data_IF_374801328792
#
_entry.id   IF_374801328792
#
_cell.length_a   1.000
_cell.length_b   1.000
_cell.length_c   1.000
_cell.angle_alpha   90.00
_cell.angle_beta   90.00
_cell.angle_gamma   90.00
#
_symmetry.space_group_name_H-M   'P 1'
#
loop_
_entity.id
_entity.type
_entity.pdbx_description
1 polymer ?
#
# COMPACT_ATOMS: atom_id res chain seq x y z
N UNK A 1 23.30 14.16 -6.23
CA UNK A 1 23.84 13.56 -6.12
C UNK A 1 23.06 12.39 -7.05
N UNK A 2 23.95 11.55 -8.17
CA UNK A 2 23.74 10.56 -8.82
C UNK A 2 24.23 9.16 -7.79
N UNK A 3 24.43 9.00 -6.62
CA UNK A 3 24.11 7.90 -5.76
C UNK A 3 23.06 7.91 -5.09
N UNK A 4 22.50 9.60 -4.82
CA UNK A 4 21.18 9.65 -3.91
C UNK A 4 20.15 8.70 -4.68
N UNK A 5 20.18 9.50 -6.33
CA UNK A 5 18.99 9.14 -7.27
C UNK A 5 19.03 7.73 -7.61
N UNK A 6 20.04 6.97 -7.69
CA UNK A 6 20.18 6.01 -7.89
C UNK A 6 19.75 4.44 -7.27
N UNK A 7 20.16 5.19 -5.69
CA UNK A 7 19.69 4.61 -4.22
C UNK A 7 18.47 4.12 -4.34
N UNK A 8 17.65 5.89 -4.26
CA UNK A 8 16.07 5.80 -4.55
C UNK A 8 15.40 5.11 -4.94
N UNK A 9 15.91 4.98 -6.22
CA UNK A 9 15.26 4.04 -7.28
C UNK A 9 15.44 2.63 -7.43
N UNK A 10 16.59 2.10 -6.65
CA UNK A 10 16.42 0.92 -6.23
C UNK A 10 15.67 0.54 -5.28
N UNK A 11 15.44 1.80 -4.58
CA UNK A 11 14.37 1.37 -3.22
C UNK A 11 13.05 0.99 -3.89
N UNK A 12 12.12 1.92 -4.87
CA UNK A 12 11.25 1.85 -5.81
C UNK A 12 11.03 0.40 -6.20
N UNK A 13 12.07 -0.04 -6.73
CA UNK A 13 11.96 -0.98 -8.02
C UNK A 13 11.90 -2.26 -7.19
N UNK A 14 13.09 -2.33 -5.30
CA UNK A 14 12.77 -3.43 -4.35
C UNK A 14 11.76 -3.90 -4.02
N UNK A 15 11.15 -2.28 -3.69
CA UNK A 15 9.63 -2.03 -3.04
C UNK A 15 8.51 -2.63 -3.76
N UNK A 16 8.37 -2.21 -5.24
CA UNK A 16 7.25 -2.67 -5.95
C UNK A 16 7.36 -4.12 -6.42
N UNK A 17 8.98 -5.18 -6.61
CA UNK A 17 8.73 -6.47 -6.39
C UNK A 17 8.46 -6.50 -5.12
N UNK A 18 8.41 -6.78 -4.00
CA UNK A 18 8.00 -6.94 -2.64
C UNK A 18 6.58 -7.28 -2.97
N UNK A 19 6.09 -5.62 -3.43
CA UNK A 19 4.44 -5.74 -3.13
C UNK A 19 4.01 -6.64 -4.05
N UNK A 20 4.66 -6.73 -5.29
CA UNK A 20 4.35 -7.46 -6.07
C UNK A 20 4.13 -9.42 -6.03
N UNK A 21 5.43 -9.79 -5.31
CA UNK A 21 5.30 -10.89 -4.91
C UNK A 21 4.00 -11.19 -4.01
N UNK A 22 3.45 -9.97 -3.41
CA UNK A 22 2.45 -10.64 -1.98
C UNK A 22 2.99 -10.55 -0.44
N UNK A 23 4.43 -9.79 -0.79
CA UNK A 23 5.14 -9.66 0.76
C UNK A 23 4.27 -8.51 1.86
N UNK A 24 4.35 -8.30 2.62
CA UNK A 24 3.49 -7.39 3.49
C UNK A 24 4.11 -6.23 3.13
N UNK A 25 3.12 -5.29 3.19
CA UNK A 25 3.68 -3.94 2.81
C UNK A 25 4.57 -3.40 3.83
N UNK A 26 4.03 -3.44 5.33
CA UNK A 26 4.86 -2.89 6.53
C UNK A 26 6.21 -3.35 6.33
N UNK A 27 6.66 -4.89 6.44
CA UNK A 27 7.73 -5.39 5.91
C UNK A 27 8.81 -4.96 4.89
N UNK A 28 7.83 -5.19 4.32
CA UNK A 28 8.96 -5.06 3.13
C UNK A 28 9.05 -3.24 2.88
N UNK A 29 8.42 -2.33 3.02
CA UNK A 29 8.79 -1.20 3.60
C UNK A 29 9.90 -0.85 3.95
N UNK A 30 10.09 -1.04 5.38
CA UNK A 30 10.75 -1.20 6.09
C UNK A 30 12.23 -1.96 5.88
N UNK A 31 12.30 -2.94 5.12
CA UNK A 31 13.59 -4.07 4.92
C UNK A 31 13.98 -2.90 3.45
N UNK A 32 12.86 -2.81 2.79
CA UNK A 32 13.87 -2.05 1.45
C UNK A 32 14.26 -0.36 2.03
N UNK A 33 13.84 -0.03 2.71
CA UNK A 33 14.41 1.01 3.32
C UNK A 33 15.44 1.09 3.98
N UNK A 34 15.72 0.25 4.98
CA UNK A 34 16.83 0.02 5.43
C UNK A 34 18.21 -0.40 4.54
N UNK A 35 17.89 -1.46 3.42
CA UNK A 35 18.70 -1.54 2.54
C UNK A 35 19.27 -0.92 1.64
N UNK A 36 18.22 0.30 1.68
CA UNK A 36 18.78 1.30 0.70
C UNK A 36 19.36 2.62 1.38
N UNK A 37 18.79 3.22 2.73
CA UNK A 37 20.00 3.55 3.39
C UNK A 37 21.35 3.56 4.03
N UNK A 38 21.22 1.89 4.20
CA UNK A 38 22.56 1.42 4.10
C UNK A 38 23.53 1.49 2.84
N UNK A 39 23.34 1.42 1.93
CA UNK A 39 23.66 1.22 0.48
C UNK A 39 24.15 2.62 0.54
N UNK A 40 23.61 3.65 0.80
CA UNK A 40 23.47 5.36 0.62
C UNK A 40 24.39 5.12 1.51
N UNK A 41 24.79 4.95 2.61
CA UNK A 41 26.08 5.41 3.99
C UNK A 41 27.48 4.37 3.68
N UNK A 42 27.51 3.39 2.66
CA UNK A 42 28.28 2.89 2.44
C UNK A 42 28.85 3.62 0.94
N UNK A 43 28.15 3.82 0.31
CA UNK A 43 28.47 4.71 -1.17
C UNK A 43 29.17 5.88 -0.60
N UNK A 44 28.71 6.44 0.34
CA UNK A 44 28.73 7.56 0.98
C UNK A 44 30.72 7.10 1.38
N UNK A 45 30.81 6.35 2.30
CA UNK A 45 32.47 6.48 2.71
C UNK A 45 33.25 5.90 1.58
N UNK A 46 32.63 4.63 0.32
CA UNK A 46 33.43 4.52 -0.35
C UNK A 46 33.88 5.78 -1.44
N UNK A 47 33.18 7.12 -1.30
CA UNK A 47 33.47 8.12 -2.04
C UNK A 47 34.10 9.54 -1.60
N UNK A 48 33.86 9.47 -0.06
CA UNK A 48 34.65 10.37 0.96
C UNK A 48 36.44 10.62 0.25
N UNK A 49 36.21 11.84 0.00
CA UNK A 49 37.97 12.38 -0.27
C UNK A 49 38.11 13.01 0.90
N UNK A 50 39.22 12.53 2.31
CA UNK A 50 39.11 13.30 3.04
C UNK A 50 39.38 14.71 2.99
N UNK A 51 40.48 15.07 2.09
CA UNK A 51 40.46 16.69 2.09
C UNK A 51 39.24 17.42 1.64
N UNK A 52 37.50 16.86 1.60
CA UNK A 52 37.19 17.33 1.07
C UNK A 52 35.81 18.12 2.24
N UNK A 53 36.12 17.68 3.59
CA UNK A 53 35.16 17.65 4.64
C UNK A 53 33.67 17.52 3.99
N UNK A 54 33.10 16.47 3.42
CA UNK A 54 32.15 15.99 2.39
C UNK A 54 30.86 15.70 3.76
N UNK A 55 30.06 16.94 4.22
CA UNK A 55 28.96 16.63 4.58
C UNK A 55 27.57 15.77 4.17
N UNK A 56 27.34 14.02 4.44
CA UNK A 56 26.72 13.83 3.80
C UNK A 56 25.32 13.71 4.54
N UNK A 57 25.20 14.18 5.50
CA UNK A 57 23.67 14.22 6.40
C UNK A 57 23.06 14.73 5.79
N UNK A 58 22.72 15.95 4.62
CA UNK A 58 21.66 16.78 4.33
C UNK A 58 21.05 15.68 3.30
N UNK A 59 22.18 15.10 2.72
CA UNK A 59 21.91 14.56 1.74
C UNK A 59 20.95 13.25 1.94
N UNK A 60 21.41 11.90 2.92
CA UNK A 60 20.79 11.25 3.60
C UNK A 60 19.34 11.33 4.16
N UNK A 61 19.62 12.96 5.24
CA UNK A 61 18.01 13.30 5.72
C UNK A 61 16.88 13.42 4.53
N UNK A 62 17.33 13.95 3.21
CA UNK A 62 16.66 14.05 1.76
C UNK A 62 16.38 13.23 1.62
N UNK A 63 17.77 11.72 1.27
CA UNK A 63 16.80 10.42 0.97
C UNK A 63 15.78 9.66 1.86
N UNK A 64 16.22 9.85 3.22
CA UNK A 64 15.46 9.39 3.92
C UNK A 64 13.67 10.16 3.68
N UNK A 65 13.36 11.00 4.08
CA UNK A 65 12.03 11.87 3.31
C UNK A 65 11.82 11.49 2.02
N UNK A 66 12.35 11.45 1.02
CA UNK A 66 12.33 10.60 -0.40
C UNK A 66 11.48 9.19 -0.38
N UNK A 67 12.59 8.51 0.44
CA UNK A 67 12.01 7.19 0.77
C UNK A 67 10.40 7.08 1.64
N UNK A 68 10.31 7.59 2.71
CA UNK A 68 8.96 8.04 3.37
C UNK A 68 7.85 8.67 2.33
N UNK A 69 7.98 9.43 1.65
CA UNK A 69 6.72 10.10 0.67
C UNK A 69 6.72 8.98 -0.60
N UNK A 70 7.79 8.11 -1.07
CA UNK A 70 7.08 7.12 -2.00
C UNK A 70 6.44 6.04 -1.10
N UNK A 71 7.18 5.45 -0.25
CA UNK A 71 5.88 4.70 0.72
C UNK A 71 4.46 5.21 1.32
N UNK A 72 4.09 6.55 1.64
CA UNK A 72 3.18 6.92 1.90
C UNK A 72 2.14 7.33 0.67
N UNK A 73 2.60 7.63 -0.55
CA UNK A 73 2.43 7.01 -2.01
C UNK A 73 1.89 6.34 -2.14
N UNK A 74 2.64 5.12 -2.20
CA UNK A 74 2.48 3.69 -2.42
C UNK A 74 1.33 2.77 -1.41
N UNK A 75 1.34 3.68 -0.18
CA UNK A 75 -0.06 2.98 1.10
C UNK A 75 -1.19 3.45 0.21
N UNK A 76 -1.21 4.99 -0.06
CA UNK A 76 -2.43 6.00 -0.90
C UNK A 76 -3.26 5.15 -2.17
N UNK A 77 -2.20 4.40 -2.82
CA UNK A 77 -2.64 3.54 -3.89
C UNK A 77 -2.97 2.48 -3.46
N UNK A 78 -2.68 1.61 -2.89
CA UNK A 78 -2.80 1.00 -2.20
C UNK A 78 -4.32 0.29 -1.60
N UNK A 79 -4.81 1.52 -0.38
CA UNK A 79 -5.86 2.23 -0.17
C UNK A 79 -6.69 2.21 -0.98
N UNK A 80 -6.36 3.44 -2.28
CA UNK A 80 -7.31 3.70 -3.33
C UNK A 80 -7.94 2.56 -4.11
N UNK A 81 -7.03 1.81 -4.15
CA UNK A 81 -7.41 0.21 -4.91
C UNK A 81 -8.38 -0.99 -4.46
N UNK A 82 -7.83 -0.77 -2.75
CA UNK A 82 -8.72 -2.00 -2.13
C UNK A 82 -10.37 -1.20 -1.89
N UNK A 83 -9.96 -0.10 -1.75
CA UNK A 83 -11.68 0.41 -1.90
C UNK A 83 -12.65 0.67 -3.14
N UNK A 84 -11.75 0.96 -4.35
CA UNK A 84 -12.65 0.20 -5.70
C UNK A 84 -12.37 -1.22 -5.80
N UNK A 85 -11.70 -1.79 -5.49
CA UNK A 85 -12.43 -3.56 -5.23
C UNK A 85 -13.01 -3.99 -4.90
N UNK A 86 -13.53 -3.81 -3.22
CA UNK A 86 -14.25 -3.49 -2.57
C UNK A 86 -15.89 -2.66 -3.04
N UNK A 87 -16.13 -1.66 -3.17
CA UNK A 87 -17.16 -0.86 -3.70
C UNK A 87 -17.72 -1.71 -5.19
N UNK A 88 -16.76 -2.14 -5.68
CA UNK A 88 -17.21 -3.32 -7.65
C UNK A 88 -17.65 -4.31 -6.60
N UNK A 89 -17.02 -4.98 -5.66
CA UNK A 89 -17.72 -6.30 -5.22
C UNK A 89 -18.79 -5.94 -4.23
N UNK A 90 -19.09 -4.81 -3.68
CA UNK A 90 -20.19 -4.26 -2.81
C UNK A 90 -21.37 -4.23 -3.89
N UNK A 91 -21.08 -3.43 -4.98
CA UNK A 91 -22.22 -3.11 -6.25
C UNK A 91 -22.57 -4.58 -6.57
N UNK A 92 -21.70 -5.68 -6.72
CA UNK A 92 -22.29 -6.29 -7.95
C UNK A 92 -23.38 -7.74 -7.12
N UNK A 93 -22.44 -7.88 -6.10
CA UNK A 93 -23.44 -8.54 -4.74
C UNK A 93 -24.65 -7.59 -4.37
N UNK A 94 -25.16 -6.42 -4.64
CA UNK A 94 -26.66 -6.47 -4.07
C UNK A 94 -27.31 -5.60 -5.40
N UNK A 95 -26.57 -4.89 -6.56
CA UNK A 95 -27.47 -4.84 -7.67
C UNK A 95 -28.46 -5.84 -8.00
N UNK A 96 -28.27 -7.21 -8.45
CA UNK A 96 -29.45 -7.95 -8.93
C UNK A 96 -30.41 -8.10 -8.00
N UNK A 97 -29.81 -8.20 -6.37
CA UNK A 97 -30.92 -8.78 -5.65
C UNK A 97 -32.07 -7.46 -4.70
N UNK A 98 -31.30 -6.16 -4.92
CA UNK A 98 -31.76 -5.06 -4.50
C UNK A 98 -32.73 -4.43 -5.76
N UNK A 99 -32.33 -4.69 -7.08
CA UNK A 99 -33.20 -4.79 -8.16
C UNK A 99 -34.86 -5.69 -8.00
N UNK A 100 -34.42 -6.86 -7.83
CA UNK A 100 -35.45 -7.96 -7.39
C UNK A 100 -36.48 -7.46 -6.12
N UNK A 101 -35.87 -6.91 -4.57
CA UNK A 101 -36.91 -6.37 -4.36
C UNK A 101 -37.27 -4.94 -4.09
N UNK A 102 -37.15 -4.44 -5.48
CA UNK A 102 -37.84 -3.42 -5.81
C UNK A 102 -38.68 -3.36 -7.02
N UNK A 103 -38.35 -4.71 -7.82
CA UNK A 103 -39.99 -5.16 -8.50
C UNK A 103 -41.13 -5.36 -8.35
N UNK A 104 -41.11 -6.08 -6.77
CA UNK A 104 -41.45 -6.90 -5.74
C UNK A 104 -41.67 -5.66 -4.77
N UNK A 105 -41.80 -4.41 -4.98
CA UNK A 105 -42.17 -4.00 -3.55
C UNK A 105 -43.50 -3.99 -2.29
N UNK A 106 -42.90 -4.26 -1.34
CA UNK A 106 -43.63 -4.11 -0.05
C UNK A 106 -43.10 -3.22 0.96
N UNK A 107 -44.01 -3.32 2.10
CA UNK A 107 -43.88 -2.72 3.20
C UNK A 107 -42.38 -3.32 3.77
N UNK A 108 -41.78 -4.69 4.00
CA UNK A 108 -40.77 -5.19 4.16
C UNK A 108 -39.18 -5.14 3.14
N UNK A 109 -39.59 -4.66 1.92
CA UNK A 109 -38.55 -4.16 0.73
C UNK A 109 -37.12 -3.32 1.56
N UNK A 110 -37.69 -2.53 2.24
CA UNK A 110 -36.50 -1.46 3.04
C UNK A 110 -36.12 -1.59 3.57
N UNK A 111 -36.58 -2.50 5.17
CA UNK A 111 -36.22 -3.28 6.03
C UNK A 111 -35.22 -4.40 5.18
N UNK A 112 -35.73 -5.32 4.42
CA UNK A 112 -35.25 -6.63 3.98
C UNK A 112 -33.57 -5.88 3.13
N UNK A 113 -33.75 -4.48 2.23
CA UNK A 113 -32.57 -4.27 1.55
C UNK A 113 -31.18 -3.86 2.58
N UNK A 114 -31.73 -3.07 4.02
CA UNK A 114 -31.03 -3.14 5.12
C UNK A 114 -30.24 -3.80 5.87
N UNK A 115 -31.06 -5.14 5.86
CA UNK A 115 -30.08 -6.05 6.34
C UNK A 115 -29.28 -6.76 5.09
N UNK A 116 -30.07 -6.73 3.85
CA UNK A 116 -28.91 -7.29 3.07
C UNK A 116 -27.11 -6.31 3.20
N UNK A 117 -28.00 -5.25 2.44
CA UNK A 117 -26.48 -4.42 2.80
C UNK A 117 -25.71 -4.09 4.28
N UNK A 118 -26.31 -4.74 5.62
CA UNK A 118 -25.78 -4.90 5.99
C UNK A 118 -24.70 -5.98 5.93
N UNK A 119 -24.86 -7.35 5.66
CA UNK A 119 -24.40 -8.28 5.30
C UNK A 119 -23.31 -8.66 4.48
N UNK A 120 -23.46 -8.09 3.02
CA UNK A 120 -22.83 -7.86 2.32
C UNK A 120 -21.47 -6.79 2.77
N UNK A 121 -21.66 -5.59 3.82
CA UNK A 121 -20.69 -5.16 4.22
C UNK A 121 -19.62 -6.05 5.15
N UNK A 122 -20.38 -6.79 6.01
CA UNK A 122 -19.87 -6.98 6.78
C UNK A 122 -18.68 -8.67 6.22
N UNK A 123 -19.48 -9.28 5.23
CA UNK A 123 -18.55 -9.81 4.46
C UNK A 123 -17.36 -9.29 3.63
N UNK A 124 -17.75 -7.68 3.20
CA UNK A 124 -16.77 -7.24 2.87
C UNK A 124 -15.29 -7.31 3.60
N UNK A 125 -15.53 -6.95 4.52
CA UNK A 125 -14.98 -6.18 6.14
C UNK A 125 -14.16 -7.65 6.24
N UNK A 126 -14.56 -8.65 6.54
CA UNK A 126 -13.89 -9.79 6.78
C UNK A 126 -13.21 -10.41 5.61
N UNK A 127 -14.05 -10.31 4.07
CA UNK A 127 -12.45 -10.63 3.28
C UNK A 127 -11.29 -9.93 3.49
N UNK A 128 -11.35 -8.37 3.84
CA UNK A 128 -10.24 -7.35 3.77
C UNK A 128 -9.20 -7.91 5.00
N UNK A 129 -9.92 -8.65 5.98
CA UNK A 129 -8.99 -9.02 7.07
C UNK A 129 -8.74 -10.05 7.10
N UNK A 130 -9.02 -11.19 6.35
CA UNK A 130 -8.25 -12.88 6.05
C UNK A 130 -7.19 -12.14 4.99
N UNK A 131 -7.69 -11.67 4.19
CA UNK A 131 -6.67 -11.49 3.29
C UNK A 131 -5.02 -10.78 3.92
N UNK A 132 -5.47 -10.38 5.02
CA UNK A 132 -4.08 -9.61 5.54
C UNK A 132 -3.55 -10.50 6.64
N UNK A 133 -3.99 -11.78 6.52
CA UNK A 133 -3.43 -12.87 7.30
C UNK A 133 -3.13 -13.83 6.35
N UNK A 134 -3.21 -14.12 5.10
CA UNK A 134 -2.85 -14.96 4.29
C UNK A 134 -1.36 -13.91 3.98
N UNK A 135 -0.76 -12.90 3.70
CA UNK A 135 0.53 -12.30 3.44
C UNK A 135 1.71 -12.42 4.82
N UNK A 136 1.39 -13.24 6.08
CA UNK A 136 1.56 -13.53 7.00
C UNK A 136 2.68 -14.45 7.23
N UNK A 137 2.63 -15.53 6.10
CA UNK A 137 3.75 -16.96 6.18
C UNK A 137 4.68 -16.80 5.33
#
# INVERSE_FOLDING_TARGET
GHLRSGTLENFKEAFEKALNAGEGFSSSAHSCAQSCMSRFDKGCEEAVIEQANWDTSKTREKLQRDIDANIDSARAAKLSQLTRLYQSKLNEALAGPVEALLDGANDETWPTIRKLLKREAELAVFGLSSNTQQNAH
#
